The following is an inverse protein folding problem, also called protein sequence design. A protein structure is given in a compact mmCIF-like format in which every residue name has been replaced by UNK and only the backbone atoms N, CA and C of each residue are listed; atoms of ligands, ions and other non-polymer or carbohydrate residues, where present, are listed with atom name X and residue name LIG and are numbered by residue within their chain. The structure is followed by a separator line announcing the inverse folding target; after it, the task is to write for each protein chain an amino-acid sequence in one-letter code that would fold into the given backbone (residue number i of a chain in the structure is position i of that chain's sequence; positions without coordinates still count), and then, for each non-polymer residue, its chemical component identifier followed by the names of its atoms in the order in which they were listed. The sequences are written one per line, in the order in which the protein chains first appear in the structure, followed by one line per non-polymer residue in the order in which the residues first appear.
data_IF_522286771489
#
_entry.id   IF_522286771489
#
_cell.length_a   1.000
_cell.length_b   1.000
_cell.length_c   1.000
_cell.angle_alpha   90.00
_cell.angle_beta   90.00
_cell.angle_gamma   90.00
#
_symmetry.space_group_name_H-M   'P 1'
#
loop_
_entity.id
_entity.type
_entity.pdbx_description
1 polymer ?
#
# COMPACT_ATOMS: atom_id res chain seq x y z
N UNK A 1 -22.07 4.01 -0.20
CA UNK A 1 -21.65 3.88 -0.91
C UNK A 1 -20.40 4.36 -1.46
N UNK A 2 -19.77 3.80 -0.72
CA UNK A 2 -18.84 4.36 -1.32
C UNK A 2 -18.07 4.31 -2.01
N UNK A 3 -17.38 4.29 -3.11
CA UNK A 3 -16.66 3.31 -4.15
C UNK A 3 -15.42 3.58 -3.71
N UNK A 4 -14.39 3.05 -3.66
CA UNK A 4 -12.73 3.10 -2.96
C UNK A 4 -12.55 2.88 -4.22
N UNK A 5 -11.89 4.40 -4.68
CA UNK A 5 -11.03 4.07 -5.85
C UNK A 5 -9.72 3.79 -6.33
N UNK A 6 -9.02 2.95 -6.92
CA UNK A 6 -7.83 2.09 -7.40
C UNK A 6 -6.96 2.85 -7.90
N UNK A 7 -5.90 3.06 -7.34
CA UNK A 7 -4.61 3.70 -7.85
C UNK A 7 -3.62 2.94 -8.08
N UNK A 8 -2.43 3.29 -8.94
CA UNK A 8 -1.62 2.36 -8.96
C UNK A 8 0.22 3.14 -8.26
N UNK A 9 0.58 2.64 -7.25
CA UNK A 9 1.74 3.40 -6.38
C UNK A 9 2.39 3.97 -7.50
N UNK A 10 3.32 4.84 -7.65
CA UNK A 10 4.38 5.28 -7.99
C UNK A 10 5.80 4.70 -7.58
N UNK A 11 5.72 4.23 -6.42
CA UNK A 11 7.04 3.96 -5.80
C UNK A 11 7.41 2.00 -6.10
N UNK A 12 5.65 1.53 -5.91
CA UNK A 12 6.20 0.31 -5.65
C UNK A 12 5.23 -0.52 -6.46
N UNK A 13 4.30 0.51 -7.43
CA UNK A 13 3.61 -0.24 -8.19
C UNK A 13 2.20 -1.17 -8.10
N UNK A 14 1.84 -0.73 -6.88
CA UNK A 14 1.10 -1.63 -6.46
C UNK A 14 -0.26 -1.28 -6.77
N UNK A 15 -1.43 -1.84 -6.87
CA UNK A 15 -2.78 -1.04 -6.58
C UNK A 15 -3.40 -1.04 -5.34
N UNK A 16 -3.76 0.14 -5.02
CA UNK A 16 -4.32 0.65 -3.38
C UNK A 16 -5.68 1.41 -3.48
N UNK A 17 -6.26 1.24 -2.87
CA UNK A 17 -7.45 2.03 -2.47
C UNK A 17 -6.73 3.93 -2.10
N UNK A 18 -7.43 4.53 -3.01
CA UNK A 18 -6.93 6.47 -3.09
C UNK A 18 -6.81 6.80 -1.38
N UNK A 19 -8.21 6.14 -1.15
CA UNK A 19 -8.55 6.68 -0.02
C UNK A 19 -7.93 6.06 1.36
N UNK A 20 -7.19 5.20 1.09
CA UNK A 20 -6.18 4.63 2.36
C UNK A 20 -4.45 5.53 2.55
N UNK A 21 -4.46 6.37 2.04
CA UNK A 21 -2.93 7.14 1.60
C UNK A 21 -3.49 8.34 1.55
N UNK A 22 -2.76 8.97 2.12
CA UNK A 22 -2.57 10.98 2.62
C UNK A 22 -1.95 10.71 1.31
N UNK A 23 -1.38 10.57 0.85
CA UNK A 23 -0.53 10.75 -0.63
C UNK A 23 -1.11 10.24 -2.15
N UNK A 24 -1.24 11.49 -2.73
CA UNK A 24 -1.95 10.96 -3.94
C UNK A 24 -1.87 9.98 -4.69
N UNK A 25 -0.26 9.56 -4.82
CA UNK A 25 0.31 8.71 -5.93
C UNK A 25 1.09 7.65 -5.48
N UNK A 26 1.01 7.54 -4.08
CA UNK A 26 2.06 6.46 -3.19
C UNK A 26 0.52 5.43 -2.64
N UNK A 27 1.10 4.48 -2.27
CA UNK A 27 -0.08 3.42 -1.30
C UNK A 27 0.73 4.11 -0.11
N UNK A 28 -0.54 3.76 0.86
CA UNK A 28 -0.04 3.66 2.29
C UNK A 28 1.41 3.36 3.00
N UNK A 29 1.67 2.23 2.72
CA UNK A 29 3.18 1.87 3.11
C UNK A 29 4.15 2.63 2.25
N UNK A 30 4.01 3.14 1.03
CA UNK A 30 5.19 3.80 0.77
C UNK A 30 5.31 5.41 1.45
N UNK A 31 3.91 6.11 1.56
CA UNK A 31 4.12 6.87 2.28
C UNK A 31 4.80 6.72 3.35
N UNK A 32 4.34 5.79 3.85
CA UNK A 32 4.93 5.95 5.43
C UNK A 32 6.23 5.59 5.42
N UNK A 33 6.84 4.54 4.33
CA UNK A 33 7.91 4.70 4.58
C UNK A 33 9.11 5.24 3.99
N UNK A 34 8.55 6.28 3.06
CA UNK A 34 9.23 7.66 2.59
C UNK A 34 8.67 8.78 2.98
N UNK A 35 7.88 8.68 3.71
CA UNK A 35 7.60 10.26 4.03
C UNK A 35 6.98 10.15 5.11
N UNK A 36 7.10 8.95 6.15
CA UNK A 36 6.55 9.31 7.14
C UNK A 36 5.15 9.57 7.95
N UNK A 37 3.96 9.16 6.62
CA UNK A 37 2.91 9.57 7.46
C UNK A 37 2.16 8.19 7.86
N UNK A 38 0.88 8.16 8.36
CA UNK A 38 0.31 6.92 8.99
C UNK A 38 0.25 6.02 7.83
N UNK A 39 0.54 4.60 8.32
CA UNK A 39 0.44 3.55 7.31
C UNK A 39 -0.84 2.90 7.54
N UNK A 40 -1.38 2.62 6.59
CA UNK A 40 -2.36 1.35 6.65
C UNK A 40 -2.28 0.22 7.28
N UNK A 41 -3.54 -0.10 7.96
CA UNK A 41 -3.16 -1.48 9.12
C UNK A 41 -3.80 -2.49 8.18
N UNK A 42 -1.97 -3.03 7.85
CA UNK A 42 -2.32 -4.05 6.83
C UNK A 42 -2.66 -5.36 7.30
N UNK A 43 -3.96 -6.27 6.70
CA UNK A 43 -4.34 -7.14 6.69
C UNK A 43 -4.68 -8.07 5.72
N UNK A 44 -3.53 -8.86 5.23
CA UNK A 44 -4.03 -9.98 4.09
C UNK A 44 -4.60 -10.57 3.84
N UNK A 45 -5.23 -10.88 3.07
CA UNK A 45 -6.06 -12.31 2.68
C UNK A 45 -6.13 -11.91 0.87
N UNK A 46 -5.73 -13.24 0.59
CA UNK A 46 -5.96 -13.77 -0.56
C UNK A 46 -5.33 -12.81 -1.49
N UNK A 47 -4.00 -12.33 -0.99
CA UNK A 47 -2.63 -11.88 -1.58
C UNK A 47 -2.99 -10.34 -1.69
N UNK A 48 -3.74 -9.77 -0.79
CA UNK A 48 -3.97 -8.04 -1.07
C UNK A 48 -4.36 -8.09 0.85
N UNK A 49 -4.23 -6.75 1.17
CA UNK A 49 -4.51 -6.30 2.13
C UNK A 49 -6.28 -5.81 2.05
N UNK A 50 -6.71 -6.50 2.53
CA UNK A 50 -8.26 -5.96 2.97
C UNK A 50 -8.94 -4.53 3.11
N UNK A 51 -7.41 -3.94 3.75
CA UNK A 51 -7.96 -2.08 4.18
C UNK A 51 -7.47 -1.26 3.01
N UNK A 52 -6.54 -1.56 2.40
CA UNK A 52 -5.83 -0.65 1.69
C UNK A 52 -5.39 -1.42 -0.23
N UNK A 53 -5.61 -2.71 -0.14
CA UNK A 53 -5.53 -3.11 -1.40
C UNK A 53 -4.24 -3.65 -1.80
N UNK A 54 -3.54 -3.21 -1.15
CA UNK A 54 -1.65 -3.39 -1.23
C UNK A 54 -1.73 -5.15 -1.69
N UNK A 55 -0.66 -5.21 -2.87
CA UNK A 55 -0.88 -6.58 -3.08
C UNK A 55 0.18 -7.05 -1.89
N UNK A 56 -0.36 -8.48 -1.59
CA UNK A 56 0.85 -8.90 -0.38
C UNK A 56 2.80 -8.85 -1.16
N UNK A 57 2.41 -9.30 -2.62
CA UNK A 57 4.06 -9.75 -2.86
C UNK A 57 4.42 -8.83 -3.06
N UNK A 58 4.27 -7.46 -3.33
CA UNK A 58 4.81 -6.12 -3.10
C UNK A 58 5.19 -5.45 -1.90
N UNK A 59 4.05 -5.84 -1.09
CA UNK A 59 4.86 -5.79 0.13
C UNK A 59 5.93 -6.18 0.89
N UNK A 60 5.62 -7.31 0.49
CA UNK A 60 6.89 -8.87 1.25
C UNK A 60 7.93 -8.20 0.68
N UNK A 61 7.96 -7.82 -0.93
CA UNK A 61 9.27 -7.38 -1.75
C UNK A 61 9.86 -6.12 -0.82
N UNK A 62 8.81 -5.41 -0.37
CA UNK A 62 9.27 -4.21 0.67
C UNK A 62 10.44 -4.20 1.72
N UNK A 63 9.15 -4.82 2.18
CA UNK A 63 9.67 -5.31 3.63
C UNK A 63 10.94 -6.14 4.29
N UNK A 64 11.40 -7.18 2.75
CA UNK A 64 12.45 -8.01 2.71
C UNK A 64 13.35 -7.25 2.12
N UNK A 65 13.62 -6.40 2.00
CA UNK A 65 14.57 -5.23 1.16
C UNK A 65 16.28 -5.53 2.36
N UNK A 66 15.84 -5.53 3.52
CA UNK A 66 16.90 -5.96 4.53
C UNK A 66 17.18 -7.17 4.67
N UNK A 67 16.26 -7.92 4.04
CA UNK A 67 16.97 -9.46 4.93
C UNK A 67 17.63 -9.61 3.67
N UNK A 68 18.39 -9.46 3.10
CA UNK A 68 19.01 -10.05 2.30
C UNK A 68 20.07 -10.06 2.15
#
# INVERSE_FOLDING_TARGET
MKNKRIKICDECESEYFAETSKMANLCPNCSHYLYGYANCNHKFENGRCVNCYLEEKIYQKIMRIEDE
#
